data_IF_248066304467
#
_entry.id   IF_248066304467
#
_cell.length_a   1.000
_cell.length_b   1.000
_cell.length_c   1.000
_cell.angle_alpha   90.00
_cell.angle_beta   90.00
_cell.angle_gamma   90.00
#
_symmetry.space_group_name_H-M   'P 1'
#
loop_
_entity.id
_entity.type
_entity.pdbx_description
1 polymer ?
#
# COMPACT_ATOMS: atom_id res chain seq x y z
N UNK A 1 -7.40 22.95 56.99
CA UNK A 1 -6.58 21.99 58.11
C UNK A 1 -6.15 20.47 57.00
N UNK A 2 -5.02 19.79 57.17
CA UNK A 2 -4.68 20.00 56.13
C UNK A 2 -4.11 18.74 55.66
N UNK A 3 -3.28 18.36 54.31
CA UNK A 3 -2.23 17.69 54.47
C UNK A 3 -2.13 17.17 52.49
N UNK A 4 -0.58 17.87 52.26
CA UNK A 4 -0.32 17.74 51.47
C UNK A 4 1.37 16.66 51.73
N UNK A 5 1.86 15.43 51.52
CA UNK A 5 3.11 15.93 51.03
C UNK A 5 3.25 14.87 49.62
N UNK A 6 4.51 16.04 48.55
CA UNK A 6 5.75 15.41 48.63
C UNK A 6 5.84 13.74 47.38
N UNK A 7 6.11 14.19 46.03
CA UNK A 7 7.23 14.70 45.63
C UNK A 7 8.27 13.22 45.76
N UNK A 8 8.39 12.88 44.24
CA UNK A 8 9.40 12.01 43.73
C UNK A 8 9.99 12.51 42.40
N UNK A 9 11.53 12.61 43.12
CA UNK A 9 12.46 13.22 42.20
C UNK A 9 12.59 12.15 40.84
N UNK A 10 12.98 13.21 39.95
CA UNK A 10 13.79 12.81 38.58
C UNK A 10 14.82 12.05 38.80
N UNK A 11 15.29 10.80 38.41
CA UNK A 11 16.57 10.24 38.01
C UNK A 11 16.67 10.20 36.55
N UNK A 12 17.55 11.50 35.81
CA UNK A 12 18.14 11.19 34.20
C UNK A 12 18.70 9.81 34.72
N UNK A 13 18.96 9.35 33.55
CA UNK A 13 20.19 8.32 33.25
C UNK A 13 20.65 8.51 31.96
N UNK A 14 21.59 9.17 32.23
CA UNK A 14 22.60 8.83 30.98
C UNK A 14 23.29 7.77 30.96
N UNK A 15 23.38 7.21 29.19
CA UNK A 15 23.76 6.13 29.10
C UNK A 15 24.77 6.74 27.41
N UNK A 16 25.98 6.37 27.89
CA UNK A 16 27.16 7.00 26.68
C UNK A 16 27.26 6.27 25.35
N UNK A 17 27.62 6.84 24.83
CA UNK A 17 27.83 6.29 23.38
C UNK A 17 29.15 5.74 23.39
N UNK A 18 28.81 4.42 22.89
CA UNK A 18 29.80 3.48 21.74
C UNK A 18 30.19 3.74 20.59
N UNK A 19 31.10 4.12 20.32
CA UNK A 19 31.79 4.16 19.14
C UNK A 19 32.48 2.95 18.71
N UNK A 20 31.98 2.26 17.89
CA UNK A 20 32.78 0.93 17.22
C UNK A 20 33.11 1.11 16.04
N UNK A 21 34.82 1.94 15.85
CA UNK A 21 35.63 1.50 14.83
C UNK A 21 36.05 0.63 14.27
N UNK A 22 35.92 -0.29 13.36
CA UNK A 22 36.24 -0.96 12.41
C UNK A 22 36.79 -0.78 11.36
N UNK A 23 38.65 -1.24 11.59
CA UNK A 23 39.40 -0.97 10.20
C UNK A 23 39.48 -1.37 9.46
N UNK A 24 39.82 -1.86 8.27
CA UNK A 24 39.52 -2.52 7.12
C UNK A 24 40.98 -2.38 6.84
N UNK A 25 41.72 -3.77 6.56
CA UNK A 25 42.98 -3.85 6.53
C UNK A 25 43.22 -4.22 5.09
N UNK A 26 44.09 -3.48 4.37
CA UNK A 26 44.36 -3.43 3.33
C UNK A 26 45.84 -4.67 3.08
N UNK A 27 45.76 -5.50 3.23
CA UNK A 27 46.90 -6.58 2.56
C UNK A 27 47.20 -6.22 1.10
N UNK A 28 48.80 -5.47 1.19
CA UNK A 28 49.40 -5.12 -0.34
C UNK A 28 50.69 -6.70 -0.33
N UNK A 29 50.68 -7.40 -0.83
CA UNK A 29 51.66 -8.71 -1.50
C UNK A 29 52.82 -7.56 -2.27
N UNK A 30 53.76 -7.37 -1.70
CA UNK A 30 54.71 -6.89 -2.39
C UNK A 30 55.71 -8.47 -3.16
N UNK A 31 56.03 -7.66 -4.25
CA UNK A 31 56.78 -8.90 -4.97
C UNK A 31 58.13 -9.05 -5.06
N UNK A 32 58.68 -9.94 -5.32
CA UNK A 32 60.14 -10.22 -5.06
C UNK A 32 60.29 -10.70 -6.59
N UNK A 33 61.14 -10.48 -7.46
CA UNK A 33 61.58 -11.01 -8.37
C UNK A 33 62.70 -12.22 -8.45
N UNK A 34 62.58 -13.28 -8.90
CA UNK A 34 64.05 -14.26 -9.44
C UNK A 34 63.27 -14.73 -10.77
N UNK A 35 64.15 -15.16 -12.13
CA UNK A 35 63.89 -15.13 -13.13
C UNK A 35 64.40 -16.27 -13.37
N UNK A 36 63.82 -17.43 -14.18
CA UNK A 36 64.40 -18.58 -14.89
C UNK A 36 62.97 -18.42 -16.52
N UNK A 37 63.78 -19.26 -17.40
CA UNK A 37 63.77 -19.39 -18.89
C UNK A 37 62.18 -19.91 -19.07
N UNK A 38 62.27 -20.04 -20.26
CA UNK A 38 60.27 -20.31 -20.74
C UNK A 38 60.14 -21.55 -21.08
N UNK A 39 59.23 -22.31 -20.29
CA UNK A 39 58.29 -23.18 -21.08
C UNK A 39 56.96 -23.06 -21.66
N UNK A 40 56.61 -23.24 -22.85
CA UNK A 40 55.42 -23.07 -23.15
C UNK A 40 54.48 -24.34 -22.90
N UNK A 41 53.54 -23.30 -22.23
CA UNK A 41 52.21 -23.81 -21.82
C UNK A 41 51.25 -23.50 -22.26
N UNK A 42 50.11 -24.37 -23.18
CA UNK A 42 49.19 -23.30 -23.78
C UNK A 42 48.29 -23.45 -22.56
N UNK A 43 47.86 -21.64 -23.07
CA UNK A 43 46.65 -21.59 -21.78
C UNK A 43 45.38 -21.59 -22.82
N UNK A 44 45.00 -22.50 -21.90
CA UNK A 44 43.45 -23.07 -22.37
C UNK A 44 42.60 -21.72 -21.84
N UNK A 45 42.49 -21.06 -22.36
CA UNK A 45 41.16 -19.94 -22.03
C UNK A 45 39.66 -20.74 -21.92
N UNK A 46 39.40 -20.78 -20.76
CA UNK A 46 38.51 -21.29 -20.62
C UNK A 46 37.44 -19.74 -20.71
N UNK A 47 36.85 -19.19 -22.04
CA UNK A 47 35.71 -18.59 -22.03
C UNK A 47 34.66 -19.50 -21.17
N UNK A 48 34.17 -18.89 -20.34
CA UNK A 48 33.22 -19.42 -19.33
C UNK A 48 32.12 -18.30 -19.91
N UNK A 49 31.39 -19.45 -21.01
CA UNK A 49 30.21 -19.07 -21.79
C UNK A 49 29.23 -18.70 -20.65
N UNK A 50 29.06 -17.41 -20.11
CA UNK A 50 27.96 -17.31 -19.30
C UNK A 50 26.62 -17.99 -20.28
N UNK A 51 26.02 -19.22 -19.87
CA UNK A 51 24.92 -19.61 -20.26
C UNK A 51 24.18 -18.71 -19.96
N UNK A 52 23.46 -17.82 -21.14
CA UNK A 52 22.16 -16.69 -20.97
C UNK A 52 20.95 -18.12 -20.79
N UNK A 53 20.65 -18.39 -19.85
CA UNK A 53 19.01 -19.13 -19.85
C UNK A 53 18.21 -18.45 -20.76
N UNK A 54 17.94 -18.54 -22.40
CA UNK A 54 16.84 -18.25 -22.81
C UNK A 54 15.72 -18.91 -22.51
N UNK A 55 15.09 -17.30 -21.67
CA UNK A 55 13.76 -17.89 -21.55
C UNK A 55 13.22 -18.14 -22.59
N UNK A 56 12.32 -19.32 -22.37
CA UNK A 56 10.72 -20.12 -22.67
C UNK A 56 10.96 -18.88 -23.84
N UNK A 57 10.46 -19.08 -24.99
CA UNK A 57 9.40 -17.86 -25.51
C UNK A 57 7.95 -18.33 -25.10
N UNK A 58 7.12 -17.56 -24.56
CA UNK A 58 6.05 -17.86 -24.29
C UNK A 58 4.66 -17.47 -25.26
N UNK A 59 3.80 -17.84 -25.63
CA UNK A 59 2.89 -17.31 -26.26
C UNK A 59 1.43 -17.84 -25.70
N UNK A 60 0.30 -16.58 -26.25
CA UNK A 60 -1.09 -17.15 -25.21
C UNK A 60 -1.99 -15.56 -25.29
N UNK A 61 -2.49 -15.47 -24.33
CA UNK A 61 -3.57 -14.43 -24.03
C UNK A 61 -3.60 -14.58 -22.28
N UNK A 62 -3.67 -13.60 -21.24
CA UNK A 62 -3.82 -13.69 -20.08
C UNK A 62 -4.90 -12.71 -20.04
N UNK A 63 -6.17 -12.96 -19.86
CA UNK A 63 -6.93 -11.43 -19.42
C UNK A 63 -7.25 -11.39 -17.57
N UNK A 64 -6.68 -10.28 -16.88
CA UNK A 64 -6.98 -10.04 -15.39
C UNK A 64 -8.03 -8.90 -15.64
N UNK A 65 -8.34 -8.90 -14.34
CA UNK A 65 -9.63 -7.47 -14.00
C UNK A 65 -9.11 -7.23 -12.13
N UNK A 66 -10.04 -6.09 -12.17
CA UNK A 66 -9.69 -5.94 -10.68
C UNK A 66 -9.34 -4.52 -9.90
N UNK A 67 -8.99 -4.12 -9.45
CA UNK A 67 -8.60 -3.03 -8.60
C UNK A 67 -8.31 -1.97 -9.45
N UNK A 68 -8.60 -0.66 -9.34
CA UNK A 68 -8.29 0.66 -10.19
C UNK A 68 -7.19 1.55 -9.45
N UNK A 69 -6.76 1.06 -8.50
CA UNK A 69 -5.70 1.58 -7.74
C UNK A 69 -4.27 0.96 -8.69
N UNK A 70 -4.39 -0.37 -9.19
CA UNK A 70 -3.41 -0.86 -9.90
C UNK A 70 -3.58 -0.49 -11.06
N UNK A 71 -4.19 -0.02 -11.88
CA UNK A 71 -4.38 0.06 -13.34
C UNK A 71 -2.96 1.09 -14.45
N UNK A 72 -2.87 1.53 -13.36
CA UNK A 72 -1.68 2.53 -14.19
C UNK A 72 -0.20 1.27 -13.84
N UNK A 73 -0.10 0.84 -12.97
CA UNK A 73 0.67 0.07 -12.78
C UNK A 73 0.75 -1.75 -13.64
N UNK A 74 -0.21 -1.58 -13.61
CA UNK A 74 -0.56 -3.15 -14.74
C UNK A 74 -0.42 -2.64 -16.44
N UNK A 75 -0.61 -1.55 -16.69
CA UNK A 75 -0.68 -0.71 -17.95
C UNK A 75 1.23 -0.59 -18.54
N UNK A 76 1.74 0.12 -17.56
CA UNK A 76 3.29 -0.13 -17.62
C UNK A 76 3.61 -1.08 -17.41
N UNK A 77 3.19 -2.81 -16.68
CA UNK A 77 3.94 -3.56 -16.37
C UNK A 77 3.56 -4.49 -17.86
N UNK A 78 2.53 -4.74 -18.33
CA UNK A 78 2.06 -5.37 -19.38
C UNK A 78 2.92 -4.64 -20.96
N UNK A 79 2.82 -3.34 -20.73
CA UNK A 79 4.12 -2.98 -21.87
C UNK A 79 5.29 -3.26 -21.59
N UNK A 80 6.19 -3.70 -20.79
CA UNK A 80 7.05 -4.20 -20.19
C UNK A 80 7.57 -5.60 -20.41
N UNK A 81 6.14 -6.29 -20.08
CA UNK A 81 6.82 -7.72 -20.13
C UNK A 81 6.59 -7.63 -21.67
N UNK A 82 5.57 -7.21 -22.68
CA UNK A 82 5.48 -7.29 -24.14
C UNK A 82 7.03 -7.16 -25.00
N UNK A 83 7.54 -6.38 -24.04
CA UNK A 83 9.06 -6.56 -24.69
C UNK A 83 10.10 -7.83 -24.48
N UNK A 84 9.89 -8.58 -23.36
CA UNK A 84 10.90 -9.87 -23.12
C UNK A 84 9.86 -11.07 -23.59
N UNK A 85 8.85 -11.29 -23.83
CA UNK A 85 7.42 -11.64 -23.68
C UNK A 85 6.68 -11.58 -25.42
N UNK A 86 6.96 -11.31 -26.69
CA UNK A 86 5.86 -10.95 -27.70
C UNK A 86 5.17 -11.46 -27.90
N UNK A 87 5.26 -12.59 -28.05
CA UNK A 87 4.10 -13.69 -27.92
C UNK A 87 3.16 -13.54 -27.04
N UNK A 88 3.09 -12.82 -26.03
CA UNK A 88 2.32 -13.14 -25.13
C UNK A 88 1.44 -11.74 -25.40
N UNK A 89 0.09 -11.82 -24.95
CA UNK A 89 -0.79 -10.76 -25.04
C UNK A 89 -1.76 -10.40 -23.41
N UNK A 90 -1.30 -9.52 -23.01
CA UNK A 90 -1.98 -9.45 -21.43
C UNK A 90 -3.24 -8.54 -21.70
N UNK A 91 -4.04 -8.78 -20.81
CA UNK A 91 -4.96 -7.53 -20.47
C UNK A 91 -5.07 -7.16 -19.18
N UNK A 92 -5.66 -6.28 -19.20
CA UNK A 92 -6.30 -5.91 -17.74
C UNK A 92 -7.57 -5.32 -17.86
N UNK A 93 -8.41 -5.14 -17.22
CA UNK A 93 -9.98 -4.68 -16.77
C UNK A 93 -9.83 -3.67 -15.74
N UNK A 94 -10.09 -2.78 -15.61
CA UNK A 94 -10.16 -2.14 -13.61
C UNK A 94 -11.87 -2.02 -13.72
N UNK A 95 -12.08 -1.86 -12.58
CA UNK A 95 -13.76 -2.00 -12.00
C UNK A 95 -13.76 -2.66 -10.51
N UNK A 96 -12.93 -1.98 -9.83
CA UNK A 96 -12.52 -2.73 -8.41
C UNK A 96 -12.16 -3.55 -8.15
N UNK A 97 -11.77 -3.99 -6.87
CA UNK A 97 -11.23 -5.05 -6.18
C UNK A 97 -11.91 -6.12 -5.95
N UNK A 98 -13.43 -6.22 -5.63
CA UNK A 98 -14.41 -6.80 -5.44
C UNK A 98 -14.75 -7.92 -7.08
N UNK A 99 -14.91 -7.21 -8.13
CA UNK A 99 -14.87 -7.28 -9.31
C UNK A 99 -14.10 -8.45 -10.06
N UNK A 100 -12.19 -7.94 -9.69
CA UNK A 100 -11.52 -8.62 -9.63
C UNK A 100 -11.69 -10.18 -9.31
N UNK A 101 -11.77 -9.86 -7.78
CA UNK A 101 -12.18 -11.46 -6.75
C UNK A 101 -13.39 -12.24 -7.78
N UNK A 102 -14.51 -11.70 -7.98
CA UNK A 102 -15.54 -12.66 -8.72
C UNK A 102 -15.38 -12.99 -10.07
N UNK A 103 -14.75 -12.29 -10.87
CA UNK A 103 -14.22 -12.64 -12.31
C UNK A 103 -13.31 -13.93 -11.80
N UNK A 104 -12.22 -13.55 -10.94
CA UNK A 104 -11.22 -14.80 -10.72
C UNK A 104 -11.71 -16.11 -10.45
N UNK A 105 -12.93 -16.12 -9.22
CA UNK A 105 -13.46 -16.78 -8.65
C UNK A 105 -14.52 -17.69 -9.81
N UNK A 106 -15.32 -16.89 -10.59
CA UNK A 106 -16.02 -17.59 -11.51
C UNK A 106 -15.02 -18.31 -13.17
N UNK A 107 -13.70 -17.81 -12.68
CA UNK A 107 -13.01 -18.63 -14.21
C UNK A 107 -13.01 -17.73 -15.42
N UNK A 108 -13.05 -16.38 -15.24
CA UNK A 108 -13.52 -15.26 -16.39
C UNK A 108 -12.80 -14.90 -16.78
N UNK A 109 -11.17 -14.47 -15.18
CA UNK A 109 -10.23 -14.07 -15.81
C UNK A 109 -9.24 -15.31 -15.42
N UNK A 110 -7.68 -14.48 -15.82
CA UNK A 110 -6.50 -15.58 -15.26
C UNK A 110 -5.73 -15.20 -13.96
N UNK A 111 -6.03 -13.61 -14.12
CA UNK A 111 -5.61 -13.25 -12.56
C UNK A 111 -6.31 -12.37 -12.52
N UNK A 112 -6.41 -11.74 -11.11
CA UNK A 112 -7.32 -10.29 -10.16
C UNK A 112 -6.19 -9.79 -9.61
N UNK A 113 -6.56 -8.52 -10.13
CA UNK A 113 -5.80 -7.32 -9.31
C UNK A 113 -6.83 -7.00 -8.11
N UNK A 114 -6.29 -6.80 -6.72
CA UNK A 114 -7.01 -6.69 -5.57
C UNK A 114 -6.09 -5.30 -5.19
N UNK A 115 -6.55 -4.86 -3.73
CA UNK A 115 -5.85 -3.88 -3.25
C UNK A 115 -5.93 -4.39 -1.21
N UNK A 116 -6.84 -5.67 -1.20
CA UNK A 116 -7.54 -6.51 -0.12
C UNK A 116 -7.58 -8.05 -0.37
N UNK A 117 -7.12 -8.64 0.93
CA UNK A 117 -6.72 -9.98 0.52
C UNK A 117 -8.82 -10.90 0.59
N UNK A 118 -9.20 -12.15 -0.11
CA UNK A 118 -10.12 -12.33 -0.17
C UNK A 118 -10.85 -12.22 1.04
N UNK A 119 -12.32 -11.94 1.53
CA UNK A 119 -12.86 -11.71 3.02
C UNK A 119 -13.22 -13.38 3.04
N UNK A 120 -13.21 -13.65 4.21
CA UNK A 120 -13.74 -15.33 4.30
C UNK A 120 -15.37 -15.25 3.79
N UNK A 121 -15.90 -14.44 3.83
CA UNK A 121 -17.38 -14.02 2.71
C UNK A 121 -17.61 -14.79 1.53
N UNK A 122 -16.29 -14.57 0.96
CA UNK A 122 -16.09 -14.81 -0.47
C UNK A 122 -15.28 -16.30 -0.51
N UNK A 123 -14.57 -16.86 0.25
CA UNK A 123 -13.83 -17.84 0.12
C UNK A 123 -15.28 -19.13 -0.99
N UNK A 124 -15.75 -19.06 -0.24
CA UNK A 124 -16.64 -20.33 -1.01
C UNK A 124 -17.02 -20.28 -2.30
N UNK A 125 -16.75 -19.07 -2.66
CA UNK A 125 -17.14 -18.96 -4.19
C UNK A 125 -15.56 -19.17 -4.67
N UNK A 126 -14.50 -19.55 -4.54
CA UNK A 126 -13.26 -19.93 -5.25
C UNK A 126 -13.66 -21.51 -5.09
N UNK A 127 -14.13 -22.16 -4.42
CA UNK A 127 -14.50 -23.71 -5.23
C UNK A 127 -13.78 -24.76 -4.05
N UNK A 128 -12.49 -24.73 -3.50
CA UNK A 128 -11.87 -24.93 -3.01
C UNK A 128 -10.25 -24.98 -3.64
N UNK A 129 -10.45 -23.77 -4.72
CA UNK A 129 -9.02 -23.76 -5.43
C UNK A 129 -8.10 -22.62 -4.15
N UNK A 130 -7.12 -23.48 -4.36
CA UNK A 130 -5.55 -22.56 -3.92
C UNK A 130 -5.64 -20.68 -4.49
N UNK A 131 -5.60 -19.63 -3.77
CA UNK A 131 -5.15 -18.91 -4.52
C UNK A 131 -3.97 -18.59 -4.19
N UNK A 132 -2.80 -18.25 -5.22
CA UNK A 132 -1.94 -17.35 -4.45
C UNK A 132 -2.29 -15.51 -4.71
N UNK A 133 -1.42 -15.18 -3.58
CA UNK A 133 -0.72 -13.52 -3.70
C UNK A 133 0.18 -13.60 -4.27
N UNK A 134 0.63 -12.25 -4.73
CA UNK A 134 1.72 -11.89 -5.42
C UNK A 134 1.67 -10.03 -4.98
N UNK A 135 2.57 -9.69 -4.13
CA UNK A 135 2.04 -8.42 -3.92
C UNK A 135 2.85 -7.77 -5.17
N UNK A 136 2.91 -6.47 -5.76
CA UNK A 136 3.06 -5.97 -6.74
C UNK A 136 3.03 -4.22 -7.16
N UNK A 137 2.63 -3.56 -5.74
CA UNK A 137 2.35 -2.23 -5.73
C UNK A 137 2.05 -1.90 -4.09
N UNK A 138 2.69 -1.32 -3.69
CA UNK A 138 2.21 -0.41 -2.31
C UNK A 138 1.25 1.16 -2.26
N UNK A 139 0.84 1.64 -1.59
CA UNK A 139 0.58 3.29 -1.54
C UNK A 139 -0.37 3.31 -0.96
N UNK A 140 -0.07 4.39 0.16
CA UNK A 140 -0.72 5.03 1.28
C UNK A 140 -2.26 4.86 0.81
N UNK A 141 -3.05 5.33 2.03
CA UNK A 141 -4.51 5.44 1.74
C UNK A 141 -4.29 7.22 2.41
N UNK A 142 -4.91 8.01 1.69
CA UNK A 142 -4.87 9.21 1.69
C UNK A 142 -6.12 9.86 1.49
N UNK A 143 -6.41 10.89 2.87
CA UNK A 143 -8.01 11.37 2.71
C UNK A 143 -7.88 13.10 2.50
N UNK A 144 -8.11 13.39 0.90
CA UNK A 144 -7.96 15.15 0.62
C UNK A 144 -8.92 15.68 0.44
N UNK A 145 -9.01 16.20 0.76
CA UNK A 145 -10.42 17.46 1.23
C UNK A 145 -9.94 18.65 0.21
N UNK A 146 -10.91 19.53 -0.13
CA UNK A 146 -11.17 20.77 -0.59
C UNK A 146 -11.67 21.59 0.35
N UNK A 147 -11.18 22.75 0.88
CA UNK A 147 -11.19 23.76 1.71
C UNK A 147 -10.49 24.67 1.85
N UNK A 148 -10.74 26.06 1.31
CA UNK A 148 -10.05 26.85 1.21
C UNK A 148 -9.19 27.94 2.46
N UNK A 149 -8.75 28.69 2.37
CA UNK A 149 -7.92 29.63 3.61
C UNK A 149 -7.83 29.13 5.22
N UNK A 150 -7.47 28.04 4.50
CA UNK A 150 -6.21 26.91 6.04
C UNK A 150 -4.85 27.53 5.57
N UNK A 151 -4.40 28.17 6.90
CA UNK A 151 -3.02 28.83 7.18
C UNK A 151 -2.21 27.66 7.27
N UNK A 152 -2.61 25.79 7.22
CA UNK A 152 -1.92 25.01 7.27
C UNK A 152 -3.03 23.70 7.08
N UNK A 153 -2.31 22.18 6.92
CA UNK A 153 -3.10 21.06 6.25
C UNK A 153 -3.79 20.64 7.86
N UNK A 154 -4.95 20.01 7.75
CA UNK A 154 -5.88 19.71 8.51
C UNK A 154 -5.02 18.33 9.47
N UNK A 155 -5.11 18.46 10.70
CA UNK A 155 -4.74 17.28 11.50
C UNK A 155 -6.30 16.38 11.71
N UNK A 156 -6.15 15.54 11.70
CA UNK A 156 -7.18 14.46 11.87
C UNK A 156 -6.98 13.46 12.74
N UNK A 157 -7.47 13.05 13.77
CA UNK A 157 -7.59 11.77 14.66
C UNK A 157 -8.36 10.87 13.96
N UNK A 158 -8.10 9.36 14.76
CA UNK A 158 -9.01 8.26 13.76
C UNK A 158 -10.61 7.98 14.25
N UNK A 159 -10.82 9.39 15.32
CA UNK A 159 -12.28 9.23 15.91
C UNK A 159 -12.51 10.15 15.29
N UNK A 160 -12.16 11.79 14.96
CA UNK A 160 -12.68 12.48 14.24
C UNK A 160 -13.06 11.95 12.64
N UNK A 161 -12.15 11.24 12.32
CA UNK A 161 -12.69 10.55 10.64
C UNK A 161 -13.37 9.53 10.81
N UNK A 162 -13.73 9.07 11.74
CA UNK A 162 -14.58 7.93 11.84
C UNK A 162 -15.84 8.65 11.85
N UNK A 163 -16.05 9.31 12.59
CA UNK A 163 -17.26 10.67 12.76
C UNK A 163 -17.77 10.99 12.08
N UNK A 164 -16.57 11.94 10.78
CA UNK A 164 -16.77 12.01 9.65
C UNK A 164 -17.65 11.50 8.61
N UNK A 165 -17.21 10.26 8.29
CA UNK A 165 -17.39 9.28 7.77
C UNK A 165 -18.74 8.45 8.03
N UNK A 166 -18.64 8.03 9.23
CA UNK A 166 -20.30 7.66 9.97
C UNK A 166 -21.56 8.47 9.89
N UNK A 167 -20.86 10.03 9.24
CA UNK A 167 -22.07 11.00 9.35
C UNK A 167 -22.39 11.64 10.66
N UNK A 168 -21.89 11.80 11.43
CA UNK A 168 -21.69 12.59 13.19
C UNK A 168 -20.79 13.70 12.92
N UNK A 169 -20.13 13.60 12.04
CA UNK A 169 -19.39 14.90 12.06
C UNK A 169 -20.00 15.76 10.73
N UNK A 170 -20.59 16.75 10.83
CA UNK A 170 -21.17 17.06 9.37
C UNK A 170 -20.46 18.72 8.76
N UNK A 171 -20.02 19.05 9.66
CA UNK A 171 -19.68 20.66 9.39
C UNK A 171 -17.56 20.46 9.92
N UNK A 172 -17.30 21.25 8.98
CA UNK A 172 -15.60 21.70 9.30
C UNK A 172 -15.40 22.23 10.55
N UNK A 173 -16.17 23.43 11.28
CA UNK A 173 -15.92 24.09 12.60
C UNK A 173 -16.14 22.76 13.47
N UNK A 174 -16.80 21.60 13.31
CA UNK A 174 -17.01 20.84 14.61
C UNK A 174 -16.06 20.46 15.43
N UNK A 175 -16.70 20.59 16.70
CA UNK A 175 -15.21 21.03 18.03
C UNK A 175 -14.43 19.84 17.51
N UNK A 176 -14.68 18.39 17.53
CA UNK A 176 -13.83 17.21 17.68
C UNK A 176 -12.85 17.80 16.40
N UNK A 177 -13.11 18.54 15.20
CA UNK A 177 -12.00 18.95 14.01
C UNK A 177 -11.14 20.11 14.71
N UNK A 178 -11.70 20.89 15.33
CA UNK A 178 -11.44 22.00 16.14
C UNK A 178 -10.12 21.81 17.13
N UNK A 179 -10.72 20.42 17.99
CA UNK A 179 -9.61 20.27 19.14
C UNK A 179 -8.59 19.65 18.66
N UNK A 180 -8.51 18.96 17.46
CA UNK A 180 -7.72 18.08 16.17
C UNK A 180 -6.35 19.20 15.83
N UNK A 181 -6.86 20.60 15.67
CA UNK A 181 -6.55 22.01 15.22
C UNK A 181 -6.46 23.03 15.76
N UNK A 182 -5.83 23.39 16.97
CA UNK A 182 -5.68 24.19 17.79
C UNK A 182 -4.81 25.60 16.82
N UNK A 183 -5.59 26.84 16.67
CA UNK A 183 -5.33 27.84 16.27
C UNK A 183 -5.94 27.62 14.76
N UNK A 184 -6.52 27.28 14.28
CA UNK A 184 -7.23 27.18 12.74
C UNK A 184 -8.42 28.00 12.94
N UNK A 185 -8.52 28.48 11.84
CA UNK A 185 -9.89 29.15 11.50
C UNK A 185 -10.81 28.08 10.62
N UNK A 186 -11.66 27.10 11.17
CA UNK A 186 -12.28 26.14 10.27
C UNK A 186 -13.88 27.04 10.25
N UNK A 187 -14.13 27.08 8.99
CA UNK A 187 -15.66 27.48 8.18
C UNK A 187 -16.94 26.74 8.53
N UNK A 188 -17.64 26.96 9.30
CA UNK A 188 -18.78 26.21 9.24
C UNK A 188 -19.93 25.79 7.82
N UNK A 189 -18.94 25.44 7.29
CA UNK A 189 -19.43 24.84 5.58
C UNK A 189 -19.41 23.17 5.95
N UNK A 190 -20.72 22.57 4.96
CA UNK A 190 -20.77 21.14 5.09
C UNK A 190 -19.76 20.50 4.53
N UNK A 191 -19.63 19.05 5.35
CA UNK A 191 -18.84 18.17 5.10
C UNK A 191 -20.04 17.42 3.72
N UNK A 192 -19.10 17.70 2.69
CA UNK A 192 -19.66 16.09 1.56
C UNK A 192 -18.39 15.01 1.23
N UNK A 193 -18.46 13.95 1.74
CA UNK A 193 -17.84 12.73 1.89
C UNK A 193 -17.93 12.13 0.29
N UNK A 194 -16.36 11.83 -0.01
CA UNK A 194 -16.55 11.11 -1.69
C UNK A 194 -15.88 9.84 -1.75
N UNK A 195 -16.91 9.06 -1.69
CA UNK A 195 -16.77 7.36 -1.41
C UNK A 195 -17.17 6.73 -2.81
N UNK A 196 -16.77 5.33 -3.08
CA UNK A 196 -16.67 4.86 -4.05
C UNK A 196 -17.78 4.01 -4.17
N UNK A 197 -18.92 4.11 -5.18
CA UNK A 197 -19.81 3.45 -5.58
C UNK A 197 -19.43 1.60 -5.74
N UNK A 198 -18.24 1.31 -6.04
CA UNK A 198 -17.91 0.00 -6.75
C UNK A 198 -17.54 -1.23 -5.77
N UNK A 199 -17.35 -2.07 -5.74
CA UNK A 199 -16.40 -3.06 -4.91
C UNK A 199 -14.90 -2.63 -4.62
N UNK A 200 -14.63 -1.65 -3.59
CA UNK A 200 -13.35 -0.91 -3.96
C UNK A 200 -12.73 -2.19 -2.00
N UNK A 201 -11.36 -2.83 -3.23
CA UNK A 201 -10.54 -2.90 -1.68
C UNK A 201 -9.29 -1.88 -1.07
N UNK A 202 -9.68 -0.66 -1.43
CA UNK A 202 -9.17 0.46 -0.95
C UNK A 202 -10.58 1.00 0.14
N UNK A 203 -11.73 0.96 -0.05
CA UNK A 203 -12.38 1.13 0.86
C UNK A 203 -12.48 0.03 1.95
N UNK A 204 -12.71 -1.17 1.77
CA UNK A 204 -12.25 -2.35 2.84
C UNK A 204 -11.23 -2.19 3.87
N UNK A 205 -10.29 -1.47 2.97
CA UNK A 205 -8.65 -1.29 3.97
C UNK A 205 -8.71 -0.15 4.96
N UNK A 206 -9.76 0.87 4.61
CA UNK A 206 -9.82 2.00 5.07
C UNK A 206 -11.01 1.96 6.10
N UNK A 207 -11.91 1.27 6.02
CA UNK A 207 -12.84 1.06 6.74
C UNK A 207 -12.57 0.09 7.62
N UNK A 208 -11.40 -1.16 7.66
CA UNK A 208 -10.89 -1.92 8.76
C UNK A 208 -9.88 -0.90 9.43
N UNK A 209 -8.80 0.09 9.37
CA UNK A 209 -8.65 0.44 10.01
C UNK A 209 -9.55 1.83 10.47
N UNK A 210 -10.59 1.97 10.41
CA UNK A 210 -11.77 2.67 11.34
C UNK A 210 -12.34 1.90 12.47
N UNK A 211 -12.53 0.73 12.08
CA UNK A 211 -12.94 -0.38 12.68
C UNK A 211 -12.08 -0.49 13.85
N UNK A 212 -10.24 -0.68 13.61
CA UNK A 212 -9.38 -0.94 14.66
C UNK A 212 -9.09 0.00 15.27
N UNK A 213 -8.83 1.01 14.85
CA UNK A 213 -8.54 2.67 15.34
C UNK A 213 -9.67 3.44 16.20
N UNK A 214 -10.65 3.42 15.23
CA UNK A 214 -11.74 3.76 16.51
C UNK A 214 -13.19 3.00 16.32
N UNK A 215 -13.39 2.08 17.03
CA UNK A 215 -14.32 1.40 17.34
C UNK A 215 -15.07 1.51 18.31
N UNK A 216 -15.27 2.46 19.32
CA UNK A 216 -16.07 3.54 19.77
C UNK A 216 -16.91 4.16 18.81
N UNK A 217 -16.27 4.75 17.90
CA UNK A 217 -16.88 5.49 17.34
C UNK A 217 -17.60 5.06 15.53
N UNK A 218 -16.70 4.25 15.74
CA UNK A 218 -17.05 3.57 13.81
C UNK A 218 -18.18 2.32 13.48
N UNK A 219 -18.90 2.32 12.87
CA UNK A 219 -20.24 1.40 13.41
C UNK A 219 -20.76 0.77 12.03
N UNK A 220 -20.03 1.40 10.83
CA UNK A 220 -21.01 1.12 9.88
C UNK A 220 -19.56 -0.58 9.08
N UNK A 221 -18.88 -1.42 10.33
CA UNK A 221 -18.04 -2.56 9.99
C UNK A 221 -16.70 -2.40 8.75
N UNK A 222 -16.70 -3.14 8.20
CA UNK A 222 -15.56 -3.23 7.24
C UNK A 222 -15.82 -3.99 6.36
N UNK A 223 -16.01 -3.47 4.95
CA UNK A 223 -16.00 -4.09 3.55
C UNK A 223 -15.62 -3.24 2.52
N UNK A 224 -15.68 -4.11 1.16
CA UNK A 224 -15.56 -3.51 0.27
C UNK A 224 -16.93 -2.26 -0.79
N UNK A 225 -17.68 -2.54 0.10
CA UNK A 225 -19.11 -1.51 -0.06
C UNK A 225 -19.52 -1.49 1.13
N UNK A 226 -18.92 0.09 1.10
CA UNK A 226 -19.56 0.57 2.49
C UNK A 226 -21.01 0.87 2.56
N UNK A 227 -22.42 0.60 3.59
CA UNK A 227 -23.18 1.53 3.32
C UNK A 227 -23.54 3.00 3.89
N UNK A 228 -22.77 3.74 2.75
CA UNK A 228 -22.66 5.45 3.68
C UNK A 228 -23.90 6.26 3.89
N UNK A 229 -23.91 6.97 5.27
CA UNK A 229 -24.50 7.95 5.38
C UNK A 229 -25.52 8.57 4.41
N UNK A 230 -26.47 8.64 3.54
CA UNK A 230 -27.04 9.02 2.15
C UNK A 230 -27.11 10.95 1.85
N UNK A 231 -26.96 11.08 3.30
CA UNK A 231 -27.36 12.61 2.98
C UNK A 231 -26.09 13.37 2.51
N UNK A 232 -24.92 12.60 2.85
CA UNK A 232 -23.93 14.03 2.89
C UNK A 232 -22.39 13.05 1.77
N UNK A 233 -22.62 11.91 0.81
CA UNK A 233 -22.22 11.08 0.54
C UNK A 233 -22.10 11.60 -1.02
N UNK A 234 -20.78 12.06 -1.72
CA UNK A 234 -20.84 12.07 -3.26
C UNK A 234 -20.70 10.79 -3.64
N UNK A 235 -21.29 10.19 -4.47
CA UNK A 235 -20.50 8.80 -4.96
C UNK A 235 -19.83 9.19 -6.28
N UNK A 236 -18.76 8.14 -5.99
CA UNK A 236 -17.37 8.28 -7.02
C UNK A 236 -17.31 6.61 -7.73
N UNK A 237 -17.12 6.78 -8.57
CA UNK A 237 -16.55 5.18 -9.46
C UNK A 237 -14.89 5.62 -9.27
N UNK A 238 -14.20 4.02 -9.42
CA UNK A 238 -12.61 3.93 -9.26
C UNK A 238 -12.63 5.51 -10.43
N UNK A 239 -11.22 6.21 -9.81
CA UNK A 239 -10.45 6.83 -10.94
C UNK A 239 -9.76 5.92 -12.27
N UNK A 240 -10.34 6.25 -13.46
CA UNK A 240 -9.92 5.54 -14.52
C UNK A 240 -8.62 6.24 -14.55
#
# INVERSE_FOLDING_TARGET
MPHMPLGRRQRVATVGAAAVATALSLAACSSSSSSSTPASSTSSSATSSASSSSSAALSGTLNGSGSTFQTTYQQAAIQAFKTVQPGMTVNYGSGGSGKGRTDLASGVVNYAGSDSTIPASETASFKGKTVLYFPVVIGPITLSYNLSGLSKPLQLDPATIAGIFDGKITTWNNSAIAADNPGVSLPSTPITIAVRSDSSGTTQNFSLFLMTAAPSVWTLGSSSTIKWPAADAAVVEGAT
#
